data_IF_569636473977
#
_entry.id   IF_569636473977
#
_cell.length_a   1.000
_cell.length_b   1.000
_cell.length_c   1.000
_cell.angle_alpha   90.00
_cell.angle_beta   90.00
_cell.angle_gamma   90.00
#
_symmetry.space_group_name_H-M   'P 1'
#
loop_
_entity.id
_entity.type
_entity.pdbx_description
1 polymer ?
#
# COMPACT_ATOMS: atom_id res chain seq x y z
N UNK A 1 -7.14 11.07 -8.89
CA UNK A 1 -6.54 9.87 -9.77
C UNK A 1 -5.33 10.28 -10.74
N UNK A 2 -5.53 11.25 -11.32
CA UNK A 2 -4.07 12.03 -12.44
C UNK A 2 -3.15 12.31 -11.97
N UNK A 3 -3.34 12.93 -10.36
CA UNK A 3 -1.90 13.67 -9.79
C UNK A 3 -1.38 12.37 -9.31
N UNK A 4 -1.69 11.26 -9.09
CA UNK A 4 -1.05 9.46 -8.39
C UNK A 4 -0.24 9.17 -9.65
N UNK A 5 -0.92 9.00 -10.87
CA UNK A 5 -0.37 8.83 -12.17
C UNK A 5 0.67 9.17 -12.65
N UNK A 6 0.41 10.74 -12.29
CA UNK A 6 1.30 11.78 -12.95
C UNK A 6 2.58 11.54 -12.11
N UNK A 7 2.21 12.06 -10.81
CA UNK A 7 3.43 11.32 -10.04
C UNK A 7 4.11 10.01 -10.00
N UNK A 8 3.63 8.37 -10.40
CA UNK A 8 4.23 7.66 -10.43
C UNK A 8 5.16 7.83 -12.16
N UNK A 9 4.99 8.11 -12.71
CA UNK A 9 5.09 8.37 -14.04
C UNK A 9 6.87 8.99 -14.19
N UNK A 10 6.34 10.17 -13.14
CA UNK A 10 7.63 11.24 -12.91
C UNK A 10 8.70 10.26 -12.13
N UNK A 11 8.22 9.86 -11.20
CA UNK A 11 9.47 9.02 -10.38
C UNK A 11 10.06 7.99 -11.30
N UNK A 12 9.25 7.26 -12.01
CA UNK A 12 9.65 6.39 -13.32
C UNK A 12 10.76 6.97 -13.93
N UNK A 13 10.15 7.87 -14.37
CA UNK A 13 11.26 8.54 -15.82
C UNK A 13 12.50 9.39 -15.10
N UNK A 14 12.27 9.85 -13.62
CA UNK A 14 13.75 9.91 -12.73
C UNK A 14 14.06 8.66 -12.44
N UNK A 15 14.17 7.73 -12.20
CA UNK A 15 14.61 6.30 -12.28
C UNK A 15 15.38 5.76 -13.78
N UNK A 16 14.62 6.15 -14.53
CA UNK A 16 15.56 6.20 -15.77
C UNK A 16 16.54 6.87 -15.97
N UNK A 17 16.39 8.31 -15.69
CA UNK A 17 17.73 9.13 -15.49
C UNK A 17 18.76 8.59 -14.50
N UNK A 18 17.82 7.97 -13.42
CA UNK A 18 19.10 7.97 -12.71
C UNK A 18 19.79 6.66 -13.03
N UNK A 19 19.41 5.47 -13.55
CA UNK A 19 20.16 4.44 -14.45
C UNK A 19 20.97 5.37 -14.88
N UNK A 20 20.93 5.78 -16.24
CA UNK A 20 22.36 6.60 -17.14
C UNK A 20 23.40 7.39 -16.06
N UNK A 21 23.18 7.86 -15.44
CA UNK A 21 23.64 8.77 -13.88
C UNK A 21 24.41 7.53 -13.11
N UNK A 22 24.41 6.58 -13.96
CA UNK A 22 25.00 5.41 -12.60
C UNK A 22 24.46 4.62 -11.64
N UNK A 23 23.16 5.17 -10.89
CA UNK A 23 22.44 4.50 -10.11
C UNK A 23 21.58 3.35 -10.75
N UNK A 24 21.95 2.32 -10.49
CA UNK A 24 20.73 1.35 -11.19
C UNK A 24 19.53 0.82 -9.86
N UNK A 25 19.62 1.11 -9.03
CA UNK A 25 18.63 1.08 -8.10
C UNK A 25 18.22 2.18 -7.40
N UNK A 26 17.59 3.40 -7.71
CA UNK A 26 17.55 4.60 -6.48
C UNK A 26 16.98 4.25 -5.71
N UNK A 27 17.30 5.07 -4.33
CA UNK A 27 15.86 5.13 -3.39
C UNK A 27 14.67 5.74 -3.63
N UNK A 28 13.92 6.16 -3.14
CA UNK A 28 12.98 6.91 -3.19
C UNK A 28 13.20 8.87 -2.66
N UNK A 29 14.37 8.61 -1.81
CA UNK A 29 14.83 9.30 -1.57
C UNK A 29 16.09 10.11 -2.35
N UNK A 30 17.08 9.36 -2.74
CA UNK A 30 17.99 9.31 -3.89
C UNK A 30 17.52 9.84 -5.23
N UNK A 31 16.31 9.52 -5.45
CA UNK A 31 15.13 10.35 -6.82
C UNK A 31 14.38 12.18 -6.18
N UNK A 32 14.80 12.31 -5.18
CA UNK A 32 14.76 13.34 -5.27
C UNK A 32 15.52 14.49 -5.22
N UNK A 33 17.12 13.93 -4.86
CA UNK A 33 17.72 14.75 -5.29
C UNK A 33 18.16 14.91 -6.54
N UNK A 34 17.65 13.48 -7.59
CA UNK A 34 18.03 14.26 -8.83
C UNK A 34 17.00 15.08 -9.80
N UNK A 35 15.61 15.46 -9.06
CA UNK A 35 14.93 16.71 -9.49
C UNK A 35 16.09 17.75 -9.72
N UNK A 36 17.06 17.96 -8.93
CA UNK A 36 17.43 19.52 -8.67
C UNK A 36 19.14 19.59 -9.93
N UNK A 37 19.63 18.05 -10.31
CA UNK A 37 20.07 17.90 -11.26
C UNK A 37 20.56 18.85 -12.72
N UNK A 38 21.70 19.66 -13.04
CA UNK A 38 21.27 20.20 -14.27
C UNK A 38 21.23 19.69 -15.70
N UNK A 39 21.82 18.16 -15.70
CA UNK A 39 21.73 17.80 -16.55
C UNK A 39 20.00 16.83 -16.97
N UNK A 40 19.13 17.08 -16.23
CA UNK A 40 17.55 16.25 -15.86
C UNK A 40 17.25 17.28 -17.59
N UNK A 41 17.26 18.54 -17.25
CA UNK A 41 16.59 19.30 -18.52
C UNK A 41 17.54 18.85 -19.76
N UNK A 42 18.62 18.86 -20.29
CA UNK A 42 19.38 18.54 -21.31
C UNK A 42 18.86 16.82 -21.74
N UNK A 43 18.56 16.02 -20.74
CA UNK A 43 18.15 14.91 -20.79
C UNK A 43 16.30 14.44 -21.36
N UNK A 44 15.86 15.10 -20.46
CA UNK A 44 14.16 15.16 -21.27
C UNK A 44 14.21 15.95 -21.88
N UNK A 45 14.76 17.10 -22.44
CA UNK A 45 14.47 18.14 -24.41
C UNK A 45 15.22 17.00 -25.27
N UNK A 46 16.14 16.34 -24.86
CA UNK A 46 16.52 14.98 -25.86
C UNK A 46 15.42 14.03 -26.41
N UNK A 47 14.72 13.71 -24.98
CA UNK A 47 13.35 12.89 -25.42
C UNK A 47 12.41 13.57 -25.34
N UNK A 48 12.06 15.05 -25.96
CA UNK A 48 10.85 15.42 -26.34
C UNK A 48 11.40 15.88 -27.69
N UNK A 49 12.70 15.83 -28.14
CA UNK A 49 13.01 15.83 -29.31
C UNK A 49 12.56 14.81 -30.23
N UNK A 50 12.86 13.22 -29.88
CA UNK A 50 11.87 12.51 -30.08
C UNK A 50 10.69 12.42 -30.57
N UNK A 51 9.67 12.76 -29.38
CA UNK A 51 8.14 13.15 -29.80
C UNK A 51 8.25 14.10 -30.38
N UNK A 52 8.62 15.04 -31.41
CA UNK A 52 8.51 16.42 -32.35
C UNK A 52 8.96 15.90 -33.42
N UNK A 53 9.56 14.41 -33.60
CA UNK A 53 9.68 13.65 -35.04
C UNK A 53 9.20 12.84 -34.92
N UNK A 54 8.01 12.12 -34.18
CA UNK A 54 7.11 11.14 -33.98
C UNK A 54 5.92 11.41 -35.34
N UNK A 55 5.83 10.81 -36.13
CA UNK A 55 4.82 10.98 -37.14
C UNK A 55 3.40 10.66 -36.36
N UNK A 56 2.95 9.85 -35.67
CA UNK A 56 1.96 9.81 -35.19
C UNK A 56 1.67 11.16 -34.13
N UNK A 57 2.48 11.45 -33.56
CA UNK A 57 2.26 12.61 -32.13
C UNK A 57 2.62 14.26 -32.71
N UNK A 58 3.34 14.21 -33.88
CA UNK A 58 3.73 15.67 -34.36
C UNK A 58 2.67 16.82 -34.35
N UNK A 59 1.36 15.94 -35.07
CA UNK A 59 0.27 17.05 -35.71
C UNK A 59 -0.90 16.75 -34.63
N UNK A 60 -0.66 16.13 -33.54
CA UNK A 60 -1.43 15.97 -32.11
C UNK A 60 -1.60 17.29 -31.71
N UNK A 61 -3.08 18.11 -32.32
CA UNK A 61 -2.98 19.53 -31.10
C UNK A 61 -2.88 19.44 -29.62
N UNK A 62 -3.19 18.40 -29.22
CA UNK A 62 -3.29 18.64 -27.70
C UNK A 62 -1.69 18.48 -27.20
N UNK A 63 -0.60 17.42 -27.88
CA UNK A 63 0.70 17.69 -27.44
C UNK A 63 1.65 18.95 -28.11
N UNK A 64 1.30 19.37 -29.21
CA UNK A 64 1.89 20.64 -29.41
C UNK A 64 1.35 22.02 -28.08
N UNK A 65 -0.28 22.02 -27.90
CA UNK A 65 -0.16 22.83 -26.63
C UNK A 65 0.57 22.44 -25.18
N UNK A 66 0.84 21.38 -25.08
CA UNK A 66 2.02 20.74 -23.91
C UNK A 66 3.22 21.30 -24.10
N UNK A 67 3.80 21.36 -25.39
CA UNK A 67 5.29 21.61 -25.85
C UNK A 67 5.38 23.19 -25.75
N UNK A 68 4.36 23.83 -25.47
CA UNK A 68 4.12 25.33 -25.91
C UNK A 68 4.31 25.84 -24.28
N UNK A 69 3.87 24.92 -23.18
CA UNK A 69 3.79 25.34 -21.78
C UNK A 69 4.95 25.99 -21.26
N UNK A 70 5.25 26.80 -20.15
CA UNK A 70 6.42 27.11 -19.85
C UNK A 70 6.49 26.17 -18.31
N UNK A 71 6.41 24.69 -18.53
CA UNK A 71 6.93 23.98 -17.10
C UNK A 71 8.07 23.16 -17.41
N UNK A 72 9.04 22.82 -16.84
CA UNK A 72 9.86 21.67 -16.83
C UNK A 72 9.74 20.72 -17.96
N UNK A 73 11.20 20.68 -18.51
CA UNK A 73 11.17 19.43 -19.40
C UNK A 73 10.66 17.98 -19.36
N UNK A 74 10.99 17.56 -17.82
CA UNK A 74 10.58 16.61 -17.29
C UNK A 74 8.89 16.29 -17.08
N UNK A 75 8.42 17.88 -16.83
CA UNK A 75 7.19 18.05 -16.51
C UNK A 75 6.06 17.83 -18.17
N UNK A 76 6.72 18.68 -18.57
CA UNK A 76 6.39 18.12 -20.14
C UNK A 76 5.99 17.12 -20.83
N UNK A 77 7.28 16.09 -20.57
CA UNK A 77 7.11 14.92 -20.71
C UNK A 77 6.22 13.82 -20.66
N UNK A 78 5.62 13.88 -18.78
CA UNK A 78 5.11 13.28 -18.42
C UNK A 78 3.36 13.74 -18.63
N UNK A 79 3.37 14.66 -19.17
CA UNK A 79 2.44 15.22 -19.22
C UNK A 79 1.47 14.66 -20.54
N UNK A 80 2.84 14.84 -21.59
CA UNK A 80 2.05 13.98 -23.07
C UNK A 80 2.01 12.59 -22.76
N UNK A 81 2.91 11.83 -21.80
CA UNK A 81 2.35 10.65 -20.81
C UNK A 81 0.98 10.27 -20.64
N UNK A 82 0.83 11.37 -20.36
CA UNK A 82 -0.75 11.29 -19.38
C UNK A 82 -1.77 11.69 -20.77
N UNK A 83 -1.53 12.53 -21.49
CA UNK A 83 -2.68 13.37 -22.08
C UNK A 83 -3.36 12.00 -23.04
N UNK A 84 -2.61 11.22 -23.58
CA UNK A 84 -3.77 10.11 -23.91
C UNK A 84 -4.97 9.92 -23.30
N UNK A 85 -6.53 10.64 -23.64
CA UNK A 85 -7.78 10.94 -23.01
C UNK A 85 -8.62 9.02 -23.32
N UNK A 86 -7.93 8.33 -24.22
CA UNK A 86 -8.58 7.30 -24.50
C UNK A 86 -7.63 5.82 -23.49
N UNK A 87 -6.50 6.49 -23.42
CA UNK A 87 -5.40 5.48 -22.54
C UNK A 87 -5.62 5.50 -20.82
N UNK A 88 -6.26 6.79 -20.76
CA UNK A 88 -6.63 7.41 -19.05
C UNK A 88 -7.79 6.98 -18.93
N UNK A 89 -8.72 6.72 -19.18
CA UNK A 89 -9.89 5.90 -18.72
C UNK A 89 -9.84 3.81 -18.56
N UNK A 90 -8.52 3.41 -19.50
CA UNK A 90 -7.82 2.21 -19.25
C UNK A 90 -7.21 2.14 -18.15
N UNK A 91 -6.22 3.00 -17.89
CA UNK A 91 -5.19 2.80 -17.04
C UNK A 91 -6.08 2.80 -15.33
N UNK A 92 -6.89 4.01 -15.50
CA UNK A 92 -7.39 3.76 -14.11
C UNK A 92 -8.59 2.73 -13.92
N UNK A 93 -8.95 2.27 -15.03
CA UNK A 93 -9.89 1.06 -15.17
C UNK A 93 -8.85 -0.56 -14.45
N UNK A 94 -7.64 -0.53 -15.41
CA UNK A 94 -6.78 -1.03 -14.67
C UNK A 94 -6.18 -1.35 -13.92
N UNK A 95 -5.50 -0.11 -12.90
CA UNK A 95 -5.19 0.10 -11.59
C UNK A 95 -6.61 -0.26 -10.40
N UNK A 96 -7.79 0.11 -11.14
CA UNK A 96 -8.92 -0.60 -10.51
C UNK A 96 -8.73 -1.98 -9.96
N UNK A 97 -8.36 -2.11 -11.22
CA UNK A 97 -8.65 -3.51 -11.26
C UNK A 97 -7.57 -4.48 -10.17
N UNK A 98 -6.53 -3.66 -10.58
CA UNK A 98 -5.50 -4.04 -9.91
C UNK A 98 -5.27 -4.40 -8.38
N UNK A 99 -5.91 -3.14 -7.83
CA UNK A 99 -6.47 -3.06 -6.85
C UNK A 99 -7.32 -3.80 -6.14
N UNK A 100 -8.31 -4.16 -6.93
CA UNK A 100 -9.66 -5.32 -6.50
C UNK A 100 -8.54 -6.44 -6.20
N UNK A 101 -7.94 -6.94 -7.40
CA UNK A 101 -7.14 -8.54 -7.44
C UNK A 101 -6.15 -8.35 -6.13
N UNK A 102 -5.14 -7.55 -5.23
CA UNK A 102 -4.34 -7.36 -4.57
C UNK A 102 -4.84 -7.06 -3.18
N UNK A 103 -5.86 -6.54 -3.16
CA UNK A 103 -6.27 -6.46 -1.88
C UNK A 103 -8.17 -7.52 -1.59
N UNK A 104 -8.04 -8.25 -2.58
CA UNK A 104 -8.78 -9.37 -2.43
C UNK A 104 -10.65 -8.33 -2.57
N UNK A 105 -10.82 -7.42 -2.81
CA UNK A 105 -11.89 -6.51 -2.62
C UNK A 105 -12.91 -7.27 -2.37
N UNK A 106 -13.62 -6.88 -0.77
CA UNK A 106 -14.96 -7.49 -0.79
C UNK A 106 -15.04 -9.12 -0.42
N UNK A 107 -14.12 -9.87 -0.11
CA UNK A 107 -13.78 -11.09 0.05
C UNK A 107 -13.30 -11.74 1.38
N UNK A 108 -13.56 -12.63 1.73
CA UNK A 108 -13.17 -13.05 3.11
C UNK A 108 -11.79 -13.31 3.20
N UNK A 109 -10.98 -13.42 2.64
CA UNK A 109 -9.45 -13.73 2.23
C UNK A 109 -8.64 -12.27 2.27
N UNK A 110 -9.55 -10.85 2.09
CA UNK A 110 -9.15 -9.70 1.45
C UNK A 110 -8.88 -8.42 2.50
N UNK A 111 -8.22 -7.41 2.44
CA UNK A 111 -7.81 -6.29 3.77
C UNK A 111 -8.59 -5.58 3.34
N UNK A 112 -9.46 -4.59 2.11
CA UNK A 112 -10.61 -4.19 1.82
C UNK A 112 -12.18 -4.01 1.22
N UNK A 113 -12.83 -3.36 2.23
CA UNK A 113 -14.00 -3.58 1.26
C UNK A 113 -14.69 -2.16 0.51
N UNK A 114 -16.09 -2.40 -0.13
CA UNK A 114 -16.33 -1.04 -1.15
C UNK A 114 -16.20 -1.45 -2.33
N UNK A 115 -17.22 -0.27 -3.25
CA UNK A 115 -17.46 -0.54 -3.99
C UNK A 115 -18.37 0.96 -4.83
N UNK A 116 -18.89 1.00 -5.91
CA UNK A 116 -19.43 1.73 -6.55
C UNK A 116 -20.73 2.51 -5.55
N UNK A 117 -20.07 3.84 -5.25
CA UNK A 117 -20.83 4.70 -4.05
C UNK A 117 -20.47 5.07 -3.12
N UNK A 118 -19.83 3.82 -2.68
CA UNK A 118 -19.17 3.84 -1.10
C UNK A 118 -17.96 4.10 -1.00
N UNK A 119 -17.01 4.71 -0.16
CA UNK A 119 -15.87 5.34 0.31
C UNK A 119 -15.31 3.73 0.41
N UNK A 120 -13.99 3.29 0.32
CA UNK A 120 -13.48 2.08 0.23
C UNK A 120 -12.76 2.24 1.61
N UNK A 121 -13.11 1.35 2.46
CA UNK A 121 -12.50 0.95 3.98
C UNK A 121 -11.62 -0.20 4.00
N UNK A 122 -10.67 0.19 5.09
CA UNK A 122 -9.58 -1.25 5.54
C UNK A 122 -10.84 -2.22 6.33
N UNK A 123 -11.00 -3.47 6.10
CA UNK A 123 -11.12 -4.10 6.29
C UNK A 123 -10.68 -5.57 6.01
N UNK A 124 -10.14 -6.14 7.27
CA UNK A 124 -9.82 -7.51 7.16
C UNK A 124 -11.13 -8.47 7.21
N UNK A 125 -10.95 -9.13 6.25
CA UNK A 125 -11.87 -10.53 6.27
C UNK A 125 -11.69 -11.69 7.40
N UNK A 126 -12.71 -12.06 7.44
CA UNK A 126 -12.78 -12.95 8.44
C UNK A 126 -11.85 -14.24 8.52
N UNK A 127 -11.80 -14.69 6.80
CA UNK A 127 -10.52 -15.93 7.03
C UNK A 127 -8.96 -15.13 7.24
N UNK A 128 -9.02 -14.16 6.69
CA UNK A 128 -7.25 -13.17 6.61
C UNK A 128 -7.53 -13.40 8.00
N UNK A 129 -8.00 -12.66 9.06
CA UNK A 129 -8.16 -12.61 9.82
C UNK A 129 -7.95 -13.94 10.95
N UNK A 130 -8.19 -14.92 10.55
CA UNK A 130 -8.03 -16.31 10.92
C UNK A 130 -6.85 -17.10 11.27
N UNK A 131 -6.27 -16.34 9.58
CA UNK A 131 -4.89 -16.70 9.02
C UNK A 131 -3.73 -15.93 10.43
N UNK A 132 -4.29 -14.60 9.95
CA UNK A 132 -3.56 -14.06 11.04
C UNK A 132 -3.44 -14.61 12.22
N UNK A 133 -4.58 -14.53 12.86
CA UNK A 133 -4.69 -14.95 14.36
C UNK A 133 -3.64 -16.22 14.52
N UNK A 134 -3.46 -17.44 13.25
CA UNK A 134 -3.31 -18.20 13.65
C UNK A 134 -1.41 -18.60 13.45
N UNK A 135 -0.93 -17.44 13.00
CA UNK A 135 0.04 -17.06 12.49
C UNK A 135 1.29 -16.40 13.91
N UNK A 136 0.21 -15.93 14.58
CA UNK A 136 0.53 -15.25 15.42
C UNK A 136 0.49 -15.94 16.96
N UNK A 137 -0.16 -16.73 16.83
CA UNK A 137 0.34 -17.63 18.49
C UNK A 137 1.03 -19.00 18.25
N UNK A 138 2.07 -19.48 16.73
CA UNK A 138 2.87 -20.00 16.97
C UNK A 138 3.81 -19.51 16.92
N UNK A 139 4.84 -20.22 18.10
CA UNK A 139 6.08 -19.63 18.41
C UNK A 139 7.03 -20.82 18.30
N UNK A 140 8.03 -20.38 17.75
CA UNK A 140 9.43 -21.04 17.42
C UNK A 140 10.36 -21.51 18.23
N UNK A 141 10.32 -22.64 18.65
CA UNK A 141 11.52 -22.69 19.65
C UNK A 141 12.40 -23.46 19.23
N UNK A 142 13.89 -23.61 19.44
CA UNK A 142 14.84 -24.65 19.05
C UNK A 142 14.48 -25.98 18.16
N UNK A 143 13.32 -26.49 19.25
CA UNK A 143 12.87 -28.29 18.94
C UNK A 143 11.68 -27.90 18.09
N UNK A 144 11.30 -27.24 17.92
CA UNK A 144 10.16 -27.01 16.97
C UNK A 144 8.96 -25.89 16.80
N UNK A 145 8.22 -25.79 16.44
CA UNK A 145 6.85 -25.17 16.05
C UNK A 145 5.98 -25.40 17.66
N UNK A 146 5.35 -24.76 18.42
CA UNK A 146 4.44 -24.51 19.50
C UNK A 146 3.37 -23.51 18.96
N UNK A 147 2.04 -23.72 19.58
CA UNK A 147 1.33 -22.71 19.50
C UNK A 147 0.72 -22.31 20.68
N UNK A 148 0.89 -21.25 21.36
CA UNK A 148 0.49 -20.58 22.79
C UNK A 148 -0.75 -19.61 22.47
N UNK A 149 -1.43 -19.78 23.52
CA UNK A 149 -2.00 -18.15 23.61
C UNK A 149 -1.86 -17.14 23.79
N UNK A 150 -2.12 -15.92 23.26
CA UNK A 150 -1.66 -14.80 23.32
C UNK A 150 -2.20 -13.69 23.49
N UNK A 151 -2.18 -12.40 24.42
CA UNK A 151 -2.96 -11.65 24.76
C UNK A 151 -3.57 -10.91 23.20
N UNK A 152 -4.72 -9.98 23.46
CA UNK A 152 -5.02 -9.24 22.29
C UNK A 152 -4.39 -8.39 22.02
N UNK A 153 -3.36 -7.58 23.12
CA UNK A 153 -2.54 -5.93 22.87
C UNK A 153 -1.14 -7.08 22.31
N UNK A 154 -0.57 -8.13 22.43
CA UNK A 154 0.57 -8.52 21.83
C UNK A 154 0.03 -8.77 20.59
N UNK A 155 -1.30 -9.52 19.95
CA UNK A 155 -1.35 -9.95 18.80
C UNK A 155 -1.37 -8.21 17.88
N UNK A 156 -2.30 -7.28 18.76
CA UNK A 156 -1.87 -5.69 17.67
C UNK A 156 -0.87 -5.81 18.19
N UNK A 157 -0.01 -5.60 18.80
CA UNK A 157 1.65 -5.34 18.59
C UNK A 157 2.50 -6.26 17.35
N UNK A 158 1.66 -7.65 17.13
CA UNK A 158 2.61 -8.11 16.15
C UNK A 158 2.32 -8.03 14.85
N UNK A 159 0.61 -7.51 14.63
CA UNK A 159 0.38 -7.07 13.54
C UNK A 159 0.84 -5.80 13.23
N UNK A 160 1.07 -5.00 13.90
CA UNK A 160 1.75 -3.55 14.01
C UNK A 160 3.50 -4.00 13.10
N UNK A 161 4.31 -4.59 14.30
CA UNK A 161 5.58 -4.99 13.81
C UNK A 161 5.95 -6.28 12.78
N UNK A 162 5.19 -6.87 12.59
CA UNK A 162 5.34 -7.95 11.39
C UNK A 162 4.69 -7.67 9.95
N UNK A 163 3.63 -6.78 10.15
CA UNK A 163 2.80 -6.27 8.88
C UNK A 163 2.47 -4.87 8.73
N UNK A 164 3.46 -4.10 9.31
CA UNK A 164 3.20 -2.46 9.75
C UNK A 164 1.13 -2.32 9.93
N UNK A 165 0.37 -3.29 10.38
CA UNK A 165 -0.88 -2.68 10.48
C UNK A 165 -0.90 -1.78 12.06
N UNK A 166 -1.97 -0.81 11.76
CA UNK A 166 -2.02 -0.12 12.92
C UNK A 166 -2.90 0.22 13.32
N UNK A 167 -3.76 -0.38 14.26
CA UNK A 167 -5.41 -0.53 14.88
C UNK A 167 -5.21 0.77 15.67
N UNK A 168 -4.99 0.58 17.04
CA UNK A 168 -5.26 0.93 18.10
C UNK A 168 -4.21 2.43 18.39
N UNK A 169 -3.37 2.37 17.53
CA UNK A 169 -2.05 3.67 17.54
C UNK A 169 -2.09 4.58 16.01
N UNK A 170 -1.34 5.45 16.17
CA UNK A 170 -0.74 5.75 14.94
C UNK A 170 0.72 5.77 14.72
N UNK A 171 0.93 5.90 13.33
CA UNK A 171 2.25 5.92 12.51
C UNK A 171 3.20 7.12 13.70
N UNK A 172 4.08 6.94 14.12
CA UNK A 172 4.91 8.54 14.80
C UNK A 172 4.98 9.64 14.61
N UNK A 173 4.41 10.99 14.62
CA UNK A 173 4.98 12.13 14.21
C UNK A 173 3.43 12.98 13.51
N UNK A 174 2.13 12.14 13.92
CA UNK A 174 1.47 12.71 12.76
C UNK A 174 0.25 12.21 14.24
N UNK A 175 -0.20 13.16 15.55
CA UNK A 175 -1.64 12.88 15.86
C UNK A 175 -3.20 13.35 14.91
N UNK A 176 -3.82 12.64 14.90
CA UNK A 176 -5.07 13.13 14.49
C UNK A 176 -5.76 13.05 15.99
N UNK A 177 -6.59 14.43 15.95
CA UNK A 177 -7.33 14.62 17.52
C UNK A 177 -7.94 13.34 17.61
N UNK A 178 -8.03 12.44 16.88
CA UNK A 178 -9.33 11.72 17.40
C UNK A 178 -8.74 10.18 18.07
N UNK A 179 -9.30 10.42 19.21
CA UNK A 179 -8.59 9.17 19.54
C UNK A 179 -9.69 8.23 19.83
N UNK A 180 -10.66 8.67 19.17
CA UNK A 180 -12.33 7.90 19.64
C UNK A 180 -12.21 6.83 17.69
N UNK A 181 -11.62 7.28 17.26
CA UNK A 181 -11.73 6.12 15.78
C UNK A 181 -10.68 4.86 16.16
N UNK A 182 -9.38 5.41 16.74
CA UNK A 182 -8.45 4.30 17.36
C UNK A 182 -9.12 3.39 18.18
N UNK A 183 -9.80 4.08 19.19
CA UNK A 183 -10.91 2.88 20.01
C UNK A 183 -11.88 2.29 19.83
N UNK A 184 -12.68 2.92 18.29
CA UNK A 184 -13.39 2.07 17.67
C UNK A 184 -13.17 0.82 17.23
N UNK A 185 -11.98 1.11 16.50
CA UNK A 185 -11.23 0.02 15.84
C UNK A 185 -10.69 -0.99 16.67
N UNK A 186 -10.11 -0.90 18.07
CA UNK A 186 -9.77 -1.83 18.75
C UNK A 186 -11.05 -2.52 19.26
N UNK A 187 -11.81 -2.27 19.29
CA UNK A 187 -13.38 -2.53 19.87
C UNK A 187 -13.94 -3.31 19.25
N UNK A 188 -13.96 -2.89 17.41
CA UNK A 188 -14.03 -3.88 16.47
C UNK A 188 -13.42 -5.01 16.25
N UNK A 189 -12.39 -4.86 16.56
CA UNK A 189 -11.45 -5.38 16.28
C UNK A 189 -12.07 -7.37 17.71
N UNK A 190 -12.18 -6.65 18.66
CA UNK A 190 -12.37 -7.57 19.89
C UNK A 190 -13.44 -8.19 19.58
N UNK A 191 -14.68 -7.09 19.17
CA UNK A 191 -16.10 -8.41 18.65
C UNK A 191 -15.82 -9.06 17.26
N UNK A 192 -14.92 -9.01 16.73
CA UNK A 192 -14.94 -9.83 15.40
C UNK A 192 -14.10 -11.06 16.37
N UNK A 193 -13.16 -10.70 16.60
CA UNK A 193 -12.40 -12.13 17.37
C UNK A 193 -13.38 -12.82 18.31
N UNK A 194 -14.19 -12.30 18.72
CA UNK A 194 -15.26 -12.87 19.75
C UNK A 194 -16.46 -14.05 18.53
N UNK A 195 -16.66 -13.06 17.72
CA UNK A 195 -17.49 -13.60 16.51
C UNK A 195 -17.32 -14.80 16.32
N UNK A 196 -16.03 -14.80 15.73
CA UNK A 196 -14.85 -16.14 15.39
C UNK A 196 -14.66 -17.17 16.07
N UNK A 197 -14.75 -16.68 17.41
CA UNK A 197 -14.65 -18.15 18.23
C UNK A 197 -12.77 -17.94 19.01
N UNK A 198 -12.00 -16.76 18.88
CA UNK A 198 -11.04 -16.70 19.01
C UNK A 198 -10.90 -16.10 20.49
N UNK A 199 -11.65 -15.65 20.65
CA UNK A 199 -11.76 -14.42 22.25
C UNK A 199 -12.54 -15.11 23.19
N UNK A 200 -12.07 -15.40 23.85
CA UNK A 200 -12.83 -15.62 25.42
C UNK A 200 -12.78 -14.38 26.42
N UNK A 201 -14.21 -13.09 26.76
CA UNK A 201 -14.15 -12.94 27.77
C UNK A 201 -14.08 -13.49 29.58
N UNK A 202 -13.21 -13.98 29.58
CA UNK A 202 -13.22 -14.76 31.20
C UNK A 202 -13.55 -14.24 32.73
N UNK A 203 -13.08 -12.70 32.55
CA UNK A 203 -13.06 -12.37 33.32
C UNK A 203 -12.76 -10.80 33.08
N UNK A 204 -13.33 -9.57 34.36
CA UNK A 204 -13.19 -8.25 34.13
C UNK A 204 -11.43 -7.84 34.10
N UNK A 205 -10.70 -8.70 34.72
CA UNK A 205 -9.24 -8.49 34.60
C UNK A 205 -8.46 -8.78 33.07
N UNK A 206 -7.71 -7.55 32.75
CA UNK A 206 -7.27 -7.85 31.13
C UNK A 206 -6.00 -9.08 30.93
N UNK A 207 -5.68 -9.56 32.03
CA UNK A 207 -4.92 -10.90 31.98
C UNK A 207 -5.81 -12.15 31.64
N UNK A 208 -7.47 -12.04 31.58
CA UNK A 208 -8.07 -13.09 31.48
C UNK A 208 -8.69 -12.93 29.59
N UNK A 209 -8.18 -12.07 29.10
CA UNK A 209 -8.51 -11.49 27.76
C UNK A 209 -7.47 -12.79 26.97
N UNK A 210 -7.75 -13.67 26.40
CA UNK A 210 -6.64 -14.53 25.93
C UNK A 210 -7.21 -14.99 24.19
N UNK A 211 -6.53 -14.70 23.34
CA UNK A 211 -6.84 -15.33 21.99
C UNK A 211 -6.82 -16.79 21.65
N UNK A 212 -7.23 -17.43 21.52
CA UNK A 212 -7.07 -19.62 21.76
C UNK A 212 -6.29 -19.67 20.34
N UNK A 213 -5.46 -20.69 20.36
CA UNK A 213 -4.99 -21.31 19.09
C UNK A 213 -6.61 -22.43 18.57
N UNK A 214 -6.62 -22.28 17.58
CA UNK A 214 -7.73 -23.46 17.12
C UNK A 214 -6.53 -24.90 16.72
N UNK A 215 -5.45 -24.47 16.58
CA UNK A 215 -5.22 -25.74 15.76
C UNK A 215 -3.80 -25.99 17.33
N UNK A 216 -3.82 -27.04 18.15
CA UNK A 216 -2.68 -27.16 18.78
C UNK A 216 -1.74 -28.06 17.79
N UNK A 217 -0.13 -27.43 18.03
CA UNK A 217 1.24 -27.90 17.43
C UNK A 217 1.59 -27.95 18.94
N UNK A 218 1.95 -29.32 19.11
CA UNK A 218 2.78 -29.78 20.57
C UNK A 218 4.16 -30.46 19.48
N UNK A 219 5.51 -29.99 20.12
CA UNK A 219 6.34 -30.95 19.67
C UNK A 219 6.46 -32.59 20.36
N UNK A 220 6.20 -33.28 19.26
CA UNK A 220 6.56 -34.03 20.02
C UNK A 220 7.89 -35.18 19.81
N UNK A 221 8.39 -34.93 21.09
CA UNK A 221 9.58 -35.82 21.61
C UNK A 221 10.29 -36.95 20.98
N UNK A 222 10.69 -37.43 19.47
CA UNK A 222 11.08 -38.59 19.43
C UNK A 222 12.31 -38.52 19.63
#
# INVERSE_FOLDING_TARGET
MYKYFKSHYKLVKLSEFAKTQGNQNPTLEQLSGYLNNPALEGFFNYKLADITVDEDLKDDPDVQAILQMNIPAIDKYVEILCNDKSNWKNLVARHKKMMNGLCNINREDGFLQGGRGRQRKYVMGNLLLEVLVQLAVVSADPKGFKTQPITIVSFVEWLKNRYGIYINEWITGRQPGNSKALNNNFLALKERLRQLGFYTDLSDASNSQVIKPRFKIETSII
#
